data_IF_583569904142
#
_entry.id   IF_583569904142
#
_cell.length_a   1.000
_cell.length_b   1.000
_cell.length_c   1.000
_cell.angle_alpha   90.00
_cell.angle_beta   90.00
_cell.angle_gamma   90.00
#
_symmetry.space_group_name_H-M   'P 1'
#
loop_
_entity.id
_entity.type
_entity.pdbx_description
1 polymer ?
#
# COMPACT_ATOMS: atom_id res chain seq x y z
N UNK A 1 -3.95 -0.58 -24.75
CA UNK A 1 -3.58 0.15 -23.66
C UNK A 1 -3.85 -0.69 -22.27
N UNK A 2 -2.97 -0.80 -21.21
CA UNK A 2 -3.00 -1.12 -20.14
C UNK A 2 -3.66 -0.13 -18.76
N UNK A 3 -5.25 -0.31 -18.37
CA UNK A 3 -5.81 0.82 -17.66
C UNK A 3 -5.14 0.88 -16.43
N UNK A 4 -4.44 -0.04 -15.98
CA UNK A 4 -3.94 0.28 -14.63
C UNK A 4 -2.45 0.09 -14.37
N UNK A 5 -2.00 0.66 -13.88
CA UNK A 5 -0.53 0.90 -13.23
C UNK A 5 -0.02 -1.19 -12.96
N UNK A 6 1.15 -1.30 -13.39
CA UNK A 6 1.94 -2.38 -13.06
C UNK A 6 1.72 -2.83 -11.77
N UNK A 7 2.45 -4.14 -11.39
CA UNK A 7 2.62 -4.24 -10.18
C UNK A 7 2.76 -6.07 -10.16
N UNK A 8 3.04 -6.57 -9.12
CA UNK A 8 3.96 -8.25 -8.51
C UNK A 8 2.01 -8.80 -8.57
N UNK A 9 2.32 -9.62 -9.62
CA UNK A 9 1.46 -10.77 -9.50
C UNK A 9 0.40 -11.82 -7.63
N UNK A 10 -0.29 -11.05 -7.32
CA UNK A 10 -0.69 -11.65 -6.06
C UNK A 10 -1.45 -13.19 -6.44
N UNK A 11 -1.14 -13.99 -4.88
CA UNK A 11 -1.86 -15.11 -4.83
C UNK A 11 -3.84 -14.90 -4.39
N UNK A 12 -4.67 -15.85 -4.82
CA UNK A 12 -6.23 -15.53 -4.77
C UNK A 12 -6.28 -15.37 -3.64
N UNK A 13 -7.31 -14.34 -3.37
CA UNK A 13 -7.60 -13.86 -1.74
C UNK A 13 -6.62 -13.16 -0.78
N UNK A 14 -5.22 -13.62 -0.87
CA UNK A 14 -4.10 -12.79 -0.24
C UNK A 14 -3.30 -11.97 -1.09
N UNK A 15 -3.60 -11.56 -2.27
CA UNK A 15 -2.74 -10.83 -2.95
C UNK A 15 -1.25 -11.20 -2.65
N UNK A 16 -0.17 -10.24 -2.37
CA UNK A 16 0.99 -10.32 -1.69
C UNK A 16 1.26 -10.15 -0.37
N UNK A 17 -0.01 -10.46 0.83
CA UNK A 17 0.31 -10.48 1.82
C UNK A 17 1.41 -10.95 2.80
N UNK A 18 1.73 -12.63 1.84
CA UNK A 18 2.68 -12.87 2.78
C UNK A 18 4.21 -12.45 2.38
N UNK A 19 4.05 -12.05 1.54
CA UNK A 19 5.12 -11.54 0.97
C UNK A 19 5.54 -10.26 1.94
N UNK A 20 4.54 -9.17 2.08
CA UNK A 20 4.73 -8.29 2.34
C UNK A 20 5.16 -8.34 4.09
N UNK A 21 4.57 -9.23 4.52
CA UNK A 21 4.36 -9.39 6.15
C UNK A 21 5.54 -10.01 6.33
N UNK A 22 6.64 -10.75 5.48
CA UNK A 22 7.51 -11.60 5.64
C UNK A 22 8.71 -10.30 6.13
N UNK A 23 8.82 -9.91 5.26
CA UNK A 23 10.04 -9.16 5.06
C UNK A 23 9.53 -7.63 4.18
N UNK A 24 8.77 -6.64 4.83
CA UNK A 24 8.21 -5.46 3.94
C UNK A 24 9.37 -4.68 2.99
N UNK A 25 10.27 -4.26 3.94
CA UNK A 25 11.01 -3.33 2.98
C UNK A 25 12.24 -3.65 2.04
N UNK A 26 12.40 -5.20 1.95
CA UNK A 26 12.53 -6.15 0.56
C UNK A 26 11.80 -6.45 -0.02
N UNK A 27 9.97 -6.24 0.03
CA UNK A 27 9.13 -6.58 -0.65
C UNK A 27 8.96 -5.06 -1.37
N UNK A 28 8.69 -3.29 -0.87
CA UNK A 28 8.67 -2.68 -1.29
C UNK A 28 9.83 -2.01 -2.45
N UNK A 29 10.90 -2.40 -2.37
CA UNK A 29 12.37 -2.12 -2.35
C UNK A 29 12.47 -2.83 -4.14
N UNK A 30 11.85 -4.11 -3.88
CA UNK A 30 11.50 -4.88 -5.57
C UNK A 30 10.81 -4.87 -6.16
N UNK A 31 9.29 -3.85 -5.82
CA UNK A 31 8.55 -3.30 -6.43
C UNK A 31 8.54 -2.26 -7.20
N UNK A 32 9.33 -1.14 -6.10
CA UNK A 32 9.96 0.00 -6.85
C UNK A 32 11.00 -0.27 -8.04
N UNK A 33 11.85 -1.34 -7.74
CA UNK A 33 12.93 -1.70 -9.14
C UNK A 33 12.32 -2.44 -10.11
N UNK A 34 11.17 -3.09 -10.19
CA UNK A 34 10.43 -3.62 -11.30
C UNK A 34 9.84 -3.01 -11.61
N UNK A 35 8.77 -2.23 -11.12
CA UNK A 35 7.49 -1.28 -11.87
C UNK A 35 7.24 0.29 -11.90
N UNK A 36 9.25 0.90 -11.25
CA UNK A 36 8.84 1.99 -11.45
C UNK A 36 7.93 3.06 -10.44
N UNK A 37 7.29 4.40 -10.52
CA UNK A 37 6.81 5.09 -9.94
C UNK A 37 5.70 4.89 -9.48
N UNK A 38 4.89 4.07 -10.21
CA UNK A 38 3.41 3.68 -9.62
C UNK A 38 3.68 2.17 -9.84
N UNK A 39 3.18 1.27 -8.08
CA UNK A 39 2.73 0.02 -8.99
C UNK A 39 1.21 -0.07 -8.07
N UNK A 40 0.82 -1.27 -8.90
CA UNK A 40 -0.59 -1.43 -8.25
C UNK A 40 -0.71 -2.88 -7.29
N UNK A 41 -0.94 -3.85 -6.47
CA UNK A 41 -0.84 -4.86 -5.95
C UNK A 41 -2.06 -4.89 -4.62
N UNK A 42 -2.34 -6.20 -4.45
CA UNK A 42 -3.49 -6.48 -3.12
C UNK A 42 -2.40 -6.70 -1.89
N UNK A 43 -3.11 -5.96 -0.85
CA UNK A 43 -2.78 -6.79 0.57
C UNK A 43 -4.02 -6.97 1.01
N UNK A 44 -4.47 -8.40 0.88
CA UNK A 44 -5.47 -9.22 0.78
C UNK A 44 -6.71 -8.54 0.49
N UNK A 45 -7.45 -8.15 0.92
CA UNK A 45 -8.74 -7.66 0.07
C UNK A 45 -8.22 -6.06 0.20
N UNK A 46 -7.49 -5.72 -0.22
CA UNK A 46 -6.70 -4.27 -0.03
C UNK A 46 -5.95 -3.77 -1.10
N UNK A 47 -7.10 -3.16 -2.10
CA UNK A 47 -6.46 -2.69 -3.16
C UNK A 47 -5.05 -1.56 -2.66
N UNK A 48 -4.16 -1.22 -3.21
CA UNK A 48 -2.51 -0.95 -2.48
C UNK A 48 -1.72 0.10 -4.25
N UNK A 49 -1.75 1.20 -3.87
CA UNK A 49 -1.21 1.62 -4.70
C UNK A 49 0.40 2.03 -3.92
N UNK A 50 1.43 1.51 -4.64
CA UNK A 50 2.69 2.61 -3.80
C UNK A 50 3.23 3.59 -5.15
N UNK A 51 3.56 4.37 -4.75
CA UNK A 51 4.14 5.64 -4.94
C UNK A 51 5.46 6.12 -4.44
N UNK A 52 6.05 6.18 -4.90
CA UNK A 52 7.79 5.94 -5.29
C UNK A 52 8.39 7.71 -5.63
N UNK A 53 7.26 8.27 -7.09
CA UNK A 53 7.93 9.66 -7.21
C UNK A 53 7.56 10.91 -6.24
N UNK A 54 8.66 11.62 -6.07
CA UNK A 54 8.56 12.44 -4.67
C UNK A 54 7.84 13.64 -5.36
N UNK A 55 7.14 13.95 -6.48
CA UNK A 55 6.34 14.42 -6.92
C UNK A 55 5.16 14.35 -6.50
N UNK A 56 4.91 13.13 -6.85
CA UNK A 56 3.48 12.50 -6.44
C UNK A 56 3.07 11.78 -4.82
N UNK A 57 3.98 11.72 -4.04
CA UNK A 57 3.88 11.58 -3.31
C UNK A 57 3.88 12.76 -2.36
N UNK A 58 4.70 14.28 -2.47
CA UNK A 58 4.48 15.72 -1.84
C UNK A 58 2.37 15.77 -2.29
N UNK A 59 2.39 15.44 -4.14
CA UNK A 59 0.94 15.56 -3.98
C UNK A 59 -0.30 14.94 -3.21
N UNK A 60 0.25 13.77 -3.07
CA UNK A 60 -0.80 12.75 -2.09
C UNK A 60 -0.55 13.23 -0.57
N UNK A 61 0.61 13.69 0.17
CA UNK A 61 0.88 14.36 1.50
C UNK A 61 0.66 15.39 1.96
N UNK A 62 0.72 16.49 0.57
CA UNK A 62 0.99 17.81 0.97
C UNK A 62 -0.36 18.90 0.22
N UNK A 63 0.06 18.61 -1.00
CA UNK A 63 -0.70 19.35 -1.87
C UNK A 63 -2.07 19.36 -2.01
N UNK A 64 -2.56 18.16 -2.46
CA UNK A 64 -3.96 18.01 -2.12
C UNK A 64 -4.40 16.40 -1.03
N UNK A 65 -3.79 16.33 0.41
CA UNK A 65 -4.31 15.58 1.66
C UNK A 65 -5.50 15.86 1.57
N UNK A 66 -6.33 16.74 1.44
CA UNK A 66 -7.62 16.92 1.88
C UNK A 66 -8.39 16.05 0.53
N UNK A 67 -8.17 15.38 0.11
CA UNK A 67 -8.39 14.14 -1.18
C UNK A 67 -7.52 13.19 -0.83
N UNK A 68 -7.20 13.09 0.07
CA UNK A 68 -6.53 11.66 0.41
C UNK A 68 -6.86 11.06 1.76
N UNK A 69 -7.43 10.51 2.13
CA UNK A 69 -7.59 9.93 3.51
C UNK A 69 -6.62 8.79 4.11
N UNK A 70 -6.69 9.09 5.33
CA UNK A 70 -5.66 7.75 5.97
C UNK A 70 -6.79 6.66 6.29
N UNK A 71 -6.59 5.75 5.77
CA UNK A 71 -7.73 4.59 5.70
C UNK A 71 -8.13 4.32 7.58
N UNK A 72 -9.57 4.29 7.49
CA UNK A 72 -10.12 4.20 8.93
C UNK A 72 -9.69 2.89 9.30
N UNK A 73 -8.50 2.56 10.40
CA UNK A 73 -7.88 1.39 11.01
C UNK A 73 -8.96 0.84 11.86
N UNK A 74 -10.11 1.77 12.66
CA UNK A 74 -10.74 1.54 13.94
C UNK A 74 -11.87 0.34 13.25
N UNK A 75 -12.10 0.18 12.21
CA UNK A 75 -13.59 -0.54 11.86
C UNK A 75 -13.22 -2.33 10.79
N UNK A 76 -11.64 -1.99 10.15
CA UNK A 76 -11.43 -2.72 8.96
C UNK A 76 -10.51 -3.84 9.88
N UNK A 77 -10.16 -4.75 8.53
CA UNK A 77 -9.33 -5.97 8.65
C UNK A 77 -7.67 -5.59 9.32
N UNK A 78 -7.23 -3.97 9.05
CA UNK A 78 -5.85 -3.85 9.52
C UNK A 78 -6.16 -3.16 11.12
N UNK A 79 -6.87 -3.41 11.35
CA UNK A 79 -7.14 -2.94 13.35
C UNK A 79 -6.78 -4.48 13.92
N UNK A 80 -7.55 -4.90 12.93
CA UNK A 80 -6.97 -6.65 13.83
C UNK A 80 -5.90 -7.11 13.65
N UNK A 81 -5.25 -6.56 12.57
CA UNK A 81 -3.31 -6.91 12.16
C UNK A 81 -2.64 -6.10 12.86
N UNK A 82 -2.94 -5.19 13.19
CA UNK A 82 -2.14 -3.72 14.52
C UNK A 82 -2.33 -4.42 15.77
N UNK A 83 -3.14 -4.61 16.68
CA UNK A 83 -3.53 -4.56 17.57
C UNK A 83 -3.94 -2.90 17.90
N UNK A 84 -4.08 -3.27 19.53
CA UNK A 84 -4.41 -2.17 20.35
C UNK A 84 -3.09 -1.29 20.73
N UNK A 85 -1.67 -1.37 19.50
CA UNK A 85 -0.47 -0.43 19.30
C UNK A 85 -0.63 0.95 19.50
N UNK A 86 0.41 1.36 19.52
CA UNK A 86 0.88 2.97 19.59
C UNK A 86 0.11 4.04 18.75
N UNK A 87 0.05 3.07 17.15
CA UNK A 87 -0.36 3.07 15.89
C UNK A 87 -1.85 3.67 15.72
N UNK A 88 -2.39 3.05 16.82
CA UNK A 88 -4.28 3.04 16.97
C UNK A 88 -4.63 4.24 17.91
N UNK A 89 -3.78 4.82 18.72
CA UNK A 89 -4.05 5.80 19.73
C UNK A 89 -4.29 6.91 19.06
N UNK A 90 -5.06 7.51 19.24
CA UNK A 90 -5.56 8.87 19.15
C UNK A 90 -5.77 9.69 20.41
#
# INVERSE_FOLDING_TARGET
>A
MRTQPPGPAGVPVFGNSRQYARDPFTFLTSVADAYGDVARFDLGPIETYMVTNPADIERVLVTEDAKYHKPDFQDDAIGTLLGDGLLLSE
#
